data_IF_432719400268
#
_entry.id   IF_432719400268
#
_cell.length_a   1.000
_cell.length_b   1.000
_cell.length_c   1.000
_cell.angle_alpha   90.00
_cell.angle_beta   90.00
_cell.angle_gamma   90.00
#
_symmetry.space_group_name_H-M   'P 1'
#
loop_
_entity.id
_entity.type
_entity.pdbx_description
1 polymer ?
#
# COMPACT_ATOMS: atom_id res chain seq x y z
N UNK A 1 12.26 8.17 -3.56
CA UNK A 1 10.99 9.68 -3.41
C UNK A 1 10.39 8.88 -2.82
N UNK A 2 9.84 10.07 -2.39
CA UNK A 2 8.38 10.13 -1.39
C UNK A 2 7.22 9.73 -2.40
N UNK A 3 6.50 9.31 -2.02
CA UNK A 3 5.24 9.11 -2.88
C UNK A 3 3.95 9.38 -2.20
N UNK A 4 2.92 9.87 -3.51
CA UNK A 4 1.53 10.00 -2.82
C UNK A 4 0.62 9.73 -3.81
N UNK A 5 -0.65 10.15 -3.35
CA UNK A 5 -1.74 9.83 -3.85
C UNK A 5 -2.12 10.67 -5.00
N UNK A 6 -2.65 10.71 -6.06
CA UNK A 6 -2.72 11.60 -7.02
C UNK A 6 -3.91 11.00 -7.89
N UNK A 7 -5.08 11.06 -7.88
CA UNK A 7 -6.55 10.92 -8.67
C UNK A 7 -6.10 9.21 -8.73
N UNK A 8 -6.36 8.86 -7.56
CA UNK A 8 -6.65 7.41 -6.97
C UNK A 8 -5.48 6.72 -7.33
N UNK A 9 -4.56 7.27 -7.66
CA UNK A 9 -3.31 6.29 -8.26
C UNK A 9 -2.12 6.48 -7.35
N UNK A 10 -0.91 5.85 -7.20
CA UNK A 10 0.30 5.68 -5.92
C UNK A 10 0.97 6.40 -7.42
N UNK A 11 1.69 7.69 -7.04
CA UNK A 11 2.72 8.30 -7.81
C UNK A 11 4.12 8.79 -7.17
N UNK A 12 5.38 8.57 -7.75
CA UNK A 12 6.54 9.64 -6.79
C UNK A 12 6.93 10.56 -7.45
N UNK A 13 6.78 11.50 -6.28
CA UNK A 13 6.83 13.30 -6.38
C UNK A 13 8.32 12.97 -6.69
N UNK A 14 8.46 13.67 -7.68
CA UNK A 14 10.36 14.11 -8.15
C UNK A 14 10.39 15.57 -8.24
N UNK A 15 9.33 16.75 -8.04
CA UNK A 15 9.44 18.19 -7.64
C UNK A 15 8.21 18.62 -6.75
N UNK A 16 7.67 18.03 -6.09
CA UNK A 16 6.66 18.63 -4.90
C UNK A 16 6.79 17.98 -3.95
N UNK A 17 8.15 17.39 -3.05
CA UNK A 17 8.51 16.41 -2.65
C UNK A 17 7.61 16.83 -1.00
N UNK A 18 7.60 18.36 -0.62
CA UNK A 18 6.41 18.55 0.45
C UNK A 18 5.04 18.04 0.51
N UNK A 19 4.61 17.90 -1.13
CA UNK A 19 3.02 17.34 -0.81
C UNK A 19 2.82 15.88 -0.91
N UNK A 20 3.99 14.93 -0.55
CA UNK A 20 3.91 13.73 0.08
C UNK A 20 2.36 13.77 1.34
N UNK A 21 2.10 12.50 0.46
CA UNK A 21 1.11 11.57 1.57
C UNK A 21 2.14 10.83 2.67
N UNK A 22 1.56 11.13 3.65
CA UNK A 22 1.75 10.20 5.14
C UNK A 22 1.05 8.91 5.01
N UNK A 23 1.84 7.95 4.38
CA UNK A 23 1.79 6.15 4.85
C UNK A 23 1.21 5.90 5.71
N UNK A 24 0.64 5.24 6.42
CA UNK A 24 0.57 4.39 7.55
C UNK A 24 1.16 2.66 6.96
N UNK A 25 1.67 2.20 7.43
CA UNK A 25 2.43 0.80 7.16
C UNK A 25 1.95 -0.45 8.05
N UNK A 26 0.88 -1.29 8.38
CA UNK A 26 0.56 -1.96 8.94
C UNK A 26 0.76 -3.46 9.00
N UNK A 27 1.49 -4.03 9.86
CA UNK A 27 1.72 -5.35 9.37
C UNK A 27 0.26 -6.28 9.82
N UNK A 28 -0.30 -7.79 8.69
CA UNK A 28 -0.78 -8.46 8.57
C UNK A 28 -0.30 -9.83 8.65
N UNK A 29 0.02 -10.26 10.15
CA UNK A 29 0.48 -11.44 9.99
C UNK A 29 0.09 -12.76 10.20
N UNK A 30 -1.62 -12.68 10.01
CA UNK A 30 -2.12 -13.75 9.27
C UNK A 30 -1.94 -14.18 7.96
N UNK A 31 -0.98 -13.21 7.32
CA UNK A 31 -1.07 -13.57 6.00
C UNK A 31 0.53 -13.97 5.63
N UNK A 32 1.63 -14.13 6.77
CA UNK A 32 2.51 -14.39 6.95
C UNK A 32 3.22 -13.44 7.25
N UNK A 33 4.75 -13.98 7.57
CA UNK A 33 5.68 -12.89 7.68
C UNK A 33 6.16 -11.62 6.40
N UNK A 34 6.57 -10.09 7.28
CA UNK A 34 7.05 -9.57 5.76
C UNK A 34 5.90 -9.15 5.22
N UNK A 35 4.38 -9.13 5.56
CA UNK A 35 3.19 -9.07 5.21
C UNK A 35 2.79 -7.45 5.58
N UNK A 36 2.16 -6.43 5.08
CA UNK A 36 1.61 -4.68 5.21
C UNK A 36 0.55 -5.24 4.26
N UNK A 37 -0.49 -4.27 5.19
CA UNK A 37 -1.10 -2.95 3.95
C UNK A 37 -0.67 -2.17 4.19
N UNK A 38 -0.83 -0.83 3.33
CA UNK A 38 -0.14 0.64 3.18
C UNK A 38 -1.75 1.34 3.09
N UNK A 39 -1.73 2.24 3.94
CA UNK A 39 -3.19 2.80 3.99
C UNK A 39 -2.52 4.16 3.86
N UNK A 40 -3.37 4.95 3.22
CA UNK A 40 -3.67 6.96 4.08
C UNK A 40 -3.34 7.00 5.33
N UNK A 41 -2.92 8.12 6.04
CA UNK A 41 -3.16 8.34 7.50
C UNK A 41 -3.99 8.36 7.98
N UNK A 42 -5.38 8.22 7.21
CA UNK A 42 -7.03 8.27 7.42
C UNK A 42 -7.46 7.25 7.54
N UNK A 43 -6.54 6.43 6.88
CA UNK A 43 -7.28 4.49 6.73
C UNK A 43 -8.23 4.38 5.60
N UNK A 44 -8.79 5.68 4.98
CA UNK A 44 -9.82 5.32 4.04
C UNK A 44 -9.29 4.96 2.79
N UNK A 45 -8.19 4.94 2.28
CA UNK A 45 -7.83 4.66 1.12
C UNK A 45 -6.88 3.43 1.62
N UNK A 46 -6.43 3.11 0.43
CA UNK A 46 -4.66 2.04 0.67
C UNK A 46 -4.22 1.68 -0.58
N UNK A 47 -2.94 1.34 -0.33
CA UNK A 47 -2.25 0.90 -1.88
C UNK A 47 -3.24 -0.81 -2.34
N UNK A 48 -3.24 -0.61 -3.68
CA UNK A 48 -4.14 -1.49 -4.48
C UNK A 48 -3.34 -2.14 -5.65
N UNK A 49 -2.36 -3.62 -5.63
CA UNK A 49 -1.78 -3.76 -6.98
C UNK A 49 -2.34 -4.24 -7.92
N UNK A 50 -2.04 -3.52 -8.90
CA UNK A 50 -3.24 -4.16 -10.18
C UNK A 50 -3.11 -5.53 -10.94
N UNK A 51 -4.44 -5.85 -11.42
CA UNK A 51 -3.94 -6.96 -12.61
C UNK A 51 -3.24 -7.35 -13.10
N UNK A 52 -2.05 -6.19 -13.90
CA UNK A 52 -1.30 -6.35 -15.37
C UNK A 52 0.04 -5.86 -14.35
N UNK A 53 1.22 -6.83 -14.77
CA UNK A 53 2.54 -5.75 -14.86
C UNK A 53 2.39 -4.56 -16.03
N UNK A 54 2.70 -3.92 -15.33
CA UNK A 54 3.07 -2.04 -16.12
C UNK A 54 2.05 -1.22 -15.56
N UNK A 55 0.85 -1.84 -15.01
CA UNK A 55 -0.09 -0.96 -14.68
C UNK A 55 0.20 -0.26 -13.27
N UNK A 56 -0.42 1.01 -13.48
CA UNK A 56 -0.05 1.51 -11.48
C UNK A 56 -0.78 1.47 -11.01
N UNK A 57 0.22 1.09 -9.19
CA UNK A 57 -0.20 0.97 -7.80
C UNK A 57 -2.35 1.52 -7.89
N UNK A 58 -3.12 1.74 -8.22
CA UNK A 58 -3.95 2.22 -7.49
C UNK A 58 -4.12 2.17 -5.69
N UNK A 59 -4.65 3.35 -5.37
CA UNK A 59 -5.56 4.22 -4.33
C UNK A 59 -6.83 4.06 -3.71
N UNK A 60 -6.97 3.33 -3.13
CA UNK A 60 -8.76 3.19 -2.80
C UNK A 60 -9.12 2.12 -1.84
N UNK A 61 -10.69 2.44 -1.20
CA UNK A 61 -10.70 1.79 -0.30
C UNK A 61 -10.76 -0.10 -0.31
N UNK A 62 -9.95 -0.23 0.95
CA UNK A 62 -9.46 -1.60 0.85
C UNK A 62 -10.36 -2.75 1.42
N UNK A 63 -10.72 -3.89 1.22
CA UNK A 63 -11.54 -4.94 0.89
C UNK A 63 -11.27 -5.43 1.65
N UNK A 64 -12.17 -5.39 2.86
CA UNK A 64 -11.98 -6.61 4.55
C UNK A 64 -12.85 -8.05 4.48
N UNK A 65 -12.53 -8.60 4.53
CA UNK A 65 -13.29 -9.67 4.69
C UNK A 65 -13.49 -9.83 6.48
N UNK A 66 -14.60 -10.08 6.63
CA UNK A 66 -15.36 -9.94 8.17
C UNK A 66 -14.91 -11.19 8.72
N UNK A 67 -13.82 -11.54 9.25
CA UNK A 67 -13.20 -12.32 10.23
C UNK A 67 -12.21 -12.21 11.22
N UNK A 68 -12.25 -12.69 11.71
CA UNK A 68 -11.17 -12.98 13.13
C UNK A 68 -10.07 -13.74 12.97
N UNK A 69 -8.75 -12.98 12.86
CA UNK A 69 -8.26 -12.04 11.97
C UNK A 69 -8.85 -11.33 10.78
N UNK A 70 -8.71 -10.00 10.68
CA UNK A 70 -9.45 -9.65 8.95
C UNK A 70 -8.51 -10.28 8.11
N UNK A 71 -9.09 -10.44 6.82
CA UNK A 71 -8.41 -10.97 5.92
C UNK A 71 -8.56 -10.30 4.76
N UNK A 72 -7.48 -10.07 4.30
CA UNK A 72 -7.49 -9.11 2.65
C UNK A 72 -7.05 -9.72 1.43
N UNK A 73 -7.55 -9.49 0.44
CA UNK A 73 -6.83 -9.78 -0.92
C UNK A 73 -5.43 -9.67 -1.13
N UNK A 74 -5.09 -10.62 -1.99
CA UNK A 74 -3.86 -11.00 -2.20
C UNK A 74 -2.67 -8.85 -3.09
N UNK A 75 -3.98 -8.88 -3.50
CA UNK A 75 -3.66 -7.86 -4.07
C UNK A 75 -3.63 -6.09 -3.26
N UNK A 76 -3.95 -6.60 -2.19
CA UNK A 76 -4.20 -5.38 -0.94
C UNK A 76 -2.76 -5.72 -0.34
N UNK A 77 -1.70 -6.44 -0.34
CA UNK A 77 -0.99 -7.17 0.75
C UNK A 77 0.34 -6.79 0.16
N UNK A 78 1.48 -6.32 1.06
CA UNK A 78 2.89 -5.83 0.39
C UNK A 78 3.68 -7.06 1.19
N UNK A 79 4.67 -7.64 0.27
CA UNK A 79 5.76 -7.68 0.81
C UNK A 79 7.15 -7.00 0.97
N UNK A 80 7.24 -6.84 2.87
CA UNK A 80 8.74 -5.40 2.49
C UNK A 80 9.70 -6.03 2.69
N UNK A 81 10.84 -6.17 2.55
CA UNK A 81 11.79 -7.25 2.78
C UNK A 81 12.97 -6.26 2.71
N UNK A 82 13.77 -6.13 3.44
CA UNK A 82 14.59 -5.24 3.61
C UNK A 82 15.60 -5.06 2.57
N UNK A 83 15.95 -4.24 1.82
CA UNK A 83 17.02 -4.32 0.81
C UNK A 83 18.42 -4.70 1.53
N UNK A 84 19.36 -5.45 0.93
CA UNK A 84 20.42 -5.79 1.82
C UNK A 84 21.81 -4.72 0.83
N UNK A 85 22.19 -3.81 1.83
CA UNK A 85 22.82 -2.67 0.72
C UNK A 85 24.28 -3.05 0.74
N UNK A 86 24.16 -2.71 -0.98
CA UNK A 86 25.65 -3.09 -1.28
C UNK A 86 26.77 -2.16 -0.79
#
# INVERSE_FOLDING_TARGET
APTANIDNLVFALLINEDEAEEWRIEAVPQHGENRYIITTQDQQNGWVAPDTLEEQINCKPLVVMQSLPPQYPPTEVFEIIPATAH
#
